data_IF_343114714553
#
_entry.id   IF_343114714553
#
_cell.length_a   1.000
_cell.length_b   1.000
_cell.length_c   1.000
_cell.angle_alpha   90.00
_cell.angle_beta   90.00
_cell.angle_gamma   90.00
#
_symmetry.space_group_name_H-M   'P 1'
#
loop_
_entity.id
_entity.type
_entity.pdbx_description
1 polymer ?
#
# COMPACT_ATOMS: atom_id res chain seq x y z
N UNK A 1 -3.00 -2.90 7.06
CA UNK A 1 -2.14 -2.36 6.20
C UNK A 1 -0.68 -2.11 6.67
N UNK A 2 -0.70 -0.92 7.78
CA UNK A 2 0.71 -0.91 8.35
C UNK A 2 1.37 -2.03 8.67
N UNK A 3 1.20 -2.99 9.64
CA UNK A 3 1.78 -4.19 9.34
C UNK A 3 2.33 -5.21 8.63
N UNK A 4 1.38 -5.12 7.17
CA UNK A 4 2.37 -5.71 5.95
C UNK A 4 2.78 -4.79 5.10
N UNK A 5 3.43 -3.17 5.63
CA UNK A 5 4.42 -2.41 4.90
C UNK A 5 5.40 -2.71 5.74
N UNK A 6 5.95 -2.54 7.32
CA UNK A 6 6.38 -2.49 8.27
C UNK A 6 7.30 -4.01 7.72
N UNK A 7 6.47 -5.52 7.71
CA UNK A 7 7.14 -6.53 7.10
C UNK A 7 7.73 -6.37 5.67
N UNK A 8 7.41 -5.43 5.01
CA UNK A 8 8.18 -5.86 3.42
C UNK A 8 9.19 -4.93 3.70
N UNK A 9 9.38 -3.95 4.96
CA UNK A 9 10.35 -3.03 4.66
C UNK A 9 11.31 -4.00 5.78
N UNK A 10 11.50 -5.03 6.92
CA UNK A 10 12.20 -5.56 7.43
C UNK A 10 12.87 -6.50 6.22
N UNK A 11 12.12 -7.19 5.63
CA UNK A 11 12.47 -8.17 4.43
C UNK A 11 13.35 -7.81 2.84
N UNK A 12 12.89 -6.43 2.71
CA UNK A 12 13.47 -6.16 1.24
C UNK A 12 14.35 -4.70 1.92
N UNK A 13 14.36 -4.20 2.83
CA UNK A 13 14.90 -2.69 3.04
C UNK A 13 15.42 -2.91 4.64
N UNK A 14 16.02 -3.63 5.11
CA UNK A 14 16.25 -3.71 6.88
C UNK A 14 16.92 -2.43 7.12
N UNK A 15 17.84 -1.83 6.31
CA UNK A 15 18.32 -0.40 6.55
C UNK A 15 17.60 0.42 6.98
N UNK A 16 16.15 0.58 6.48
CA UNK A 16 15.10 1.66 6.82
C UNK A 16 14.70 1.00 8.26
N UNK A 17 14.69 0.18 8.85
CA UNK A 17 14.04 -0.21 10.23
C UNK A 17 14.97 0.32 11.24
N UNK A 18 14.53 0.34 12.28
CA UNK A 18 15.29 1.41 13.67
C UNK A 18 16.06 -0.49 14.18
N UNK A 19 17.13 -0.37 14.57
CA UNK A 19 16.94 -1.66 15.71
C UNK A 19 16.52 -1.34 16.37
N UNK A 20 16.08 -0.86 17.22
CA UNK A 20 14.92 -1.15 18.66
C UNK A 20 13.92 -1.80 17.87
N UNK A 21 12.84 -1.58 16.83
CA UNK A 21 12.17 -2.41 16.70
C UNK A 21 11.88 -4.09 15.82
N UNK A 22 13.21 -4.01 15.45
CA UNK A 22 14.06 -5.31 14.69
C UNK A 22 14.45 -6.75 15.82
N UNK A 23 14.60 -5.77 16.68
CA UNK A 23 15.44 -6.40 17.95
C UNK A 23 13.89 -6.94 18.87
N UNK A 24 13.10 -6.37 18.77
CA UNK A 24 11.72 -6.27 19.49
C UNK A 24 10.84 -7.39 19.13
N UNK A 25 10.87 -7.43 17.57
CA UNK A 25 10.01 -8.66 17.01
C UNK A 25 10.80 -9.95 17.30
N UNK A 26 9.25 -10.81 17.33
CA UNK A 26 9.42 -12.18 17.21
C UNK A 26 9.51 -12.79 16.35
N UNK A 27 10.14 -13.57 15.42
CA UNK A 27 10.05 -13.83 13.98
C UNK A 27 9.19 -15.39 14.71
N UNK A 28 9.02 -16.14 12.74
CA UNK A 28 8.26 -16.83 13.08
C UNK A 28 9.26 -18.01 12.63
N UNK A 29 8.92 -19.75 12.38
CA UNK A 29 10.03 -20.53 12.08
C UNK A 29 10.62 -20.64 10.94
N UNK A 30 9.84 -19.69 9.63
CA UNK A 30 10.39 -19.22 8.63
C UNK A 30 11.08 -18.02 8.74
N UNK A 31 11.41 -17.37 9.84
CA UNK A 31 12.47 -16.40 9.67
C UNK A 31 11.64 -14.84 9.64
N UNK A 32 10.37 -14.97 9.56
CA UNK A 32 9.25 -13.74 9.01
C UNK A 32 9.13 -12.95 10.46
N UNK A 33 8.76 -11.70 10.49
CA UNK A 33 7.92 -11.23 11.78
C UNK A 33 6.70 -11.21 11.25
N UNK A 34 5.72 -12.18 12.46
CA UNK A 34 4.52 -12.20 12.26
C UNK A 34 3.72 -11.00 12.30
N UNK A 35 2.58 -11.19 12.04
CA UNK A 35 1.80 -9.91 11.79
C UNK A 35 1.79 -9.28 13.37
N UNK A 36 1.39 -10.40 13.98
CA UNK A 36 0.93 -10.17 15.33
C UNK A 36 2.02 -9.25 16.36
N UNK A 37 3.37 -9.88 15.73
CA UNK A 37 4.31 -9.48 16.90
C UNK A 37 4.44 -7.84 16.25
N UNK A 38 4.56 -7.74 15.12
CA UNK A 38 4.62 -6.32 14.95
C UNK A 38 3.53 -5.10 15.40
N UNK A 39 2.53 -5.75 15.70
CA UNK A 39 1.40 -4.98 16.10
C UNK A 39 1.85 -4.70 17.75
N UNK A 40 2.29 -5.98 17.83
CA UNK A 40 2.30 -6.20 19.53
C UNK A 40 3.53 -5.07 19.87
N UNK A 41 4.58 -5.06 19.58
CA UNK A 41 5.78 -4.19 18.93
C UNK A 41 5.43 -2.46 19.26
N UNK A 42 4.87 -2.47 18.09
CA UNK A 42 3.97 -1.14 17.69
C UNK A 42 3.39 -0.56 19.19
N UNK A 43 2.36 -1.28 19.36
CA UNK A 43 1.75 -1.18 20.69
C UNK A 43 2.71 -0.88 22.03
N UNK A 44 3.86 -1.69 22.30
CA UNK A 44 4.24 -1.52 23.64
C UNK A 44 4.99 -0.50 23.51
N UNK A 45 5.58 0.18 22.14
CA UNK A 45 6.29 1.15 22.11
C UNK A 45 6.21 2.41 21.16
N UNK A 46 4.99 3.25 21.29
CA UNK A 46 4.52 4.07 20.62
C UNK A 46 5.29 5.14 20.35
N UNK A 47 6.59 5.75 21.14
CA UNK A 47 7.94 6.70 21.30
C UNK A 47 8.66 6.44 20.46
N UNK A 48 8.94 4.89 20.13
CA UNK A 48 10.01 4.34 19.64
C UNK A 48 9.48 4.15 18.00
N UNK A 49 10.34 5.39 17.08
CA UNK A 49 9.78 5.04 15.76
C UNK A 49 10.73 3.45 14.89
N UNK A 50 9.50 3.29 14.16
CA UNK A 50 9.74 1.13 13.67
C UNK A 50 10.76 1.69 12.30
N UNK A 51 10.83 2.77 12.49
CA UNK A 51 11.49 3.68 10.93
C UNK A 51 12.58 4.54 10.74
N UNK A 52 13.50 4.14 10.14
CA UNK A 52 14.59 5.41 9.99
C UNK A 52 13.67 6.77 8.58
N UNK A 53 12.43 7.45 9.49
CA UNK A 53 11.66 8.35 8.30
C UNK A 53 12.91 9.57 7.66
N UNK A 54 14.12 9.70 8.28
CA UNK A 54 14.53 10.48 7.56
C UNK A 54 15.57 10.14 6.20
N UNK A 55 15.88 8.72 6.19
CA UNK A 55 16.00 8.27 5.04
C UNK A 55 14.88 7.27 4.37
N UNK A 56 13.96 8.19 4.42
CA UNK A 56 12.78 7.49 3.61
C UNK A 56 12.50 7.92 2.43
N UNK A 57 12.82 7.34 1.19
CA UNK A 57 12.88 7.92 -0.11
C UNK A 57 11.12 7.46 -0.31
N UNK A 58 10.46 8.20 -1.29
CA UNK A 58 9.23 8.09 -2.14
C UNK A 58 9.44 6.96 -2.83
N UNK A 59 10.27 6.65 -3.45
CA UNK A 59 10.37 5.03 -4.74
C UNK A 59 10.14 3.89 -3.31
N UNK A 60 10.77 3.94 -2.49
CA UNK A 60 10.53 2.70 -1.43
C UNK A 60 8.99 2.56 -1.01
N UNK A 61 8.17 3.45 -0.72
CA UNK A 61 6.71 3.26 -0.19
C UNK A 61 5.97 2.47 -1.45
N UNK A 62 6.32 3.34 -2.79
CA UNK A 62 6.02 2.98 -3.97
C UNK A 62 6.52 1.34 -4.64
N UNK A 63 7.62 1.28 -4.38
CA UNK A 63 7.96 -0.21 -4.93
C UNK A 63 7.79 -1.00 -3.74
N UNK A 64 6.89 -0.76 -2.93
CA UNK A 64 6.28 -1.65 -1.97
C UNK A 64 4.58 -1.76 -2.18
N UNK A 65 4.21 -0.78 -2.76
CA UNK A 65 3.06 -0.42 -3.37
C UNK A 65 2.85 -1.45 -4.66
N UNK A 66 3.68 -1.50 -5.66
CA UNK A 66 3.77 -2.05 -7.29
C UNK A 66 4.10 -3.79 -6.31
N UNK A 67 5.03 -3.80 -5.32
CA UNK A 67 5.26 -5.32 -5.22
C UNK A 67 3.47 -5.74 -4.23
N UNK A 68 2.81 -5.80 -4.26
CA UNK A 68 1.44 -5.97 -3.87
C UNK A 68 0.80 -6.38 -4.81
N UNK A 69 0.36 -7.86 -4.64
CA UNK A 69 -0.76 -7.98 -5.51
C UNK A 69 -1.64 -8.89 -4.45
N UNK A 70 -2.79 -9.06 -5.48
CA UNK A 70 -3.51 -10.16 -4.10
C UNK A 70 -3.47 -11.67 -4.27
N UNK A 71 -3.34 -11.65 -3.01
CA UNK A 71 -2.20 -13.17 -2.83
C UNK A 71 -3.34 -14.44 -3.31
N UNK A 72 -4.63 -14.08 -3.90
CA UNK A 72 -5.05 -15.36 -4.42
C UNK A 72 -5.38 -15.41 -5.58
N UNK A 73 -5.09 -14.29 -6.03
CA UNK A 73 -5.47 -14.65 -7.33
C UNK A 73 -4.34 -13.78 -8.39
N UNK A 74 -3.55 -13.40 -7.90
CA UNK A 74 -2.11 -13.07 -8.42
C UNK A 74 -2.44 -11.88 -8.91
N UNK A 75 -3.41 -11.29 -9.42
CA UNK A 75 -3.93 -9.86 -9.94
C UNK A 75 -3.01 -8.78 -9.58
N UNK A 76 -3.25 -7.61 -9.94
CA UNK A 76 -3.33 -6.37 -9.40
C UNK A 76 -4.45 -5.75 -8.44
N UNK A 77 -4.37 -5.26 -7.37
CA UNK A 77 -5.14 -5.18 -6.40
C UNK A 77 -6.39 -3.99 -6.71
N UNK A 78 -7.15 -3.59 -6.24
CA UNK A 78 -8.27 -2.62 -6.70
C UNK A 78 -7.99 -1.09 -6.08
N UNK A 79 -8.23 -0.33 -6.58
CA UNK A 79 -7.68 1.24 -6.48
C UNK A 79 -7.90 1.36 -5.13
N UNK A 80 -9.31 0.80 -4.30
CA UNK A 80 -9.32 1.12 -3.10
C UNK A 80 -8.46 0.51 -2.15
N UNK A 81 -7.96 -0.36 -2.37
CA UNK A 81 -7.01 -0.77 -1.42
C UNK A 81 -5.67 -0.48 -1.89
N UNK A 82 -5.28 0.30 -2.75
CA UNK A 82 -4.15 0.82 -3.19
C UNK A 82 -4.39 2.35 -1.98
N UNK A 83 -5.55 2.82 -2.65
CA UNK A 83 -5.82 4.15 -1.46
C UNK A 83 -5.75 3.63 0.24
N UNK A 84 -6.55 2.70 0.67
CA UNK A 84 -6.19 2.42 2.22
C UNK A 84 -4.65 2.17 2.35
N UNK A 85 -3.70 1.91 1.28
CA UNK A 85 -2.22 1.93 1.56
C UNK A 85 -2.16 3.38 1.76
N UNK A 86 -1.78 3.93 0.96
CA UNK A 86 -1.74 5.39 1.01
C UNK A 86 -2.47 6.35 2.22
N UNK A 87 -3.37 5.94 3.04
CA UNK A 87 -4.26 6.29 4.01
C UNK A 87 -3.27 5.51 5.69
N UNK A 88 -2.43 4.21 5.28
CA UNK A 88 -2.30 3.55 6.41
C UNK A 88 -0.74 4.17 6.72
N UNK A 89 0.02 4.84 5.21
CA UNK A 89 1.24 5.46 5.73
C UNK A 89 0.83 6.79 5.74
N UNK A 90 -0.10 7.37 5.78
CA UNK A 90 -0.06 8.88 6.01
C UNK A 90 -0.38 8.96 7.58
N UNK A 91 -1.00 8.04 8.04
CA UNK A 91 -1.71 7.74 9.37
C UNK A 91 -0.07 7.55 10.65
N UNK A 92 0.73 6.86 9.80
CA UNK A 92 1.79 6.27 10.40
C UNK A 92 2.83 7.46 10.41
N UNK A 93 3.05 8.79 8.99
CA UNK A 93 3.86 9.78 9.52
C UNK A 93 3.12 10.68 10.57
N UNK A 94 1.65 10.58 10.33
CA UNK A 94 0.95 11.45 11.71
C UNK A 94 1.46 10.99 13.31
N UNK A 95 1.57 9.40 13.26
CA UNK A 95 1.73 9.64 14.29
C UNK A 95 3.38 9.51 14.94
N UNK A 96 4.13 9.39 14.33
CA UNK A 96 5.72 9.76 14.28
C UNK A 96 5.98 11.05 14.58
N UNK A 97 4.83 12.28 13.91
CA UNK A 97 5.16 13.64 13.73
C UNK A 97 6.06 14.24 12.88
N UNK A 98 6.56 13.22 11.71
CA UNK A 98 7.06 12.68 10.58
C UNK A 98 6.40 14.22 9.72
N UNK A 99 6.83 15.27 9.12
CA UNK A 99 7.06 16.32 8.13
C UNK A 99 6.78 15.80 6.91
N UNK A 100 6.23 14.63 5.69
CA UNK A 100 6.36 14.45 4.52
C UNK A 100 6.69 15.37 3.63
N UNK A 101 8.02 15.29 3.13
CA UNK A 101 8.31 16.42 2.31
C UNK A 101 7.22 16.68 1.16
N UNK A 102 7.42 17.75 0.38
CA UNK A 102 6.55 17.94 -0.57
C UNK A 102 6.92 17.39 -1.62
N UNK A 103 8.00 17.49 -2.22
CA UNK A 103 8.40 16.06 -2.97
C UNK A 103 8.19 14.77 -2.98
N UNK A 104 7.71 14.45 -1.71
CA UNK A 104 7.16 12.50 -1.63
C UNK A 104 6.08 13.05 -2.02
N UNK A 105 5.18 13.83 -1.24
CA UNK A 105 3.63 13.91 -1.44
C UNK A 105 3.10 14.14 -3.43
N UNK A 106 3.91 14.71 -3.64
CA UNK A 106 3.46 15.18 -5.66
C UNK A 106 4.23 13.71 -6.09
N UNK A 107 5.26 12.78 -5.90
CA UNK A 107 5.30 11.86 -6.30
C UNK A 107 4.57 10.76 -6.04
N UNK A 108 4.06 10.77 -4.69
CA UNK A 108 2.90 10.06 -4.53
C UNK A 108 1.93 10.36 -5.08
N UNK A 109 1.64 11.72 -5.54
CA UNK A 109 0.46 11.82 -6.20
C UNK A 109 0.37 11.53 -7.57
N UNK A 110 1.16 11.66 -8.46
CA UNK A 110 1.63 11.50 -9.49
C UNK A 110 1.22 10.35 -9.99
N UNK A 111 2.17 8.99 -9.31
CA UNK A 111 2.16 7.62 -8.95
C UNK A 111 0.31 6.93 -8.90
N UNK A 112 -0.05 7.51 -7.84
CA UNK A 112 -1.50 7.10 -7.79
C UNK A 112 -2.62 7.44 -8.36
N UNK A 113 -2.06 8.54 -8.94
CA UNK A 113 -2.92 8.95 -10.28
C UNK A 113 -2.61 8.47 -11.50
N UNK A 114 -1.37 8.15 -11.72
CA UNK A 114 -1.17 6.77 -12.47
C UNK A 114 -1.56 5.86 -13.20
N UNK A 115 -1.68 5.17 -11.53
CA UNK A 115 -2.06 4.01 -11.30
C UNK A 115 -3.66 4.28 -11.37
N UNK A 116 -4.48 4.75 -11.02
CA UNK A 116 -5.80 5.14 -11.07
C UNK A 116 -6.05 5.11 -12.22
N UNK A 117 -5.40 5.82 -13.33
CA UNK A 117 -5.87 5.68 -14.85
C UNK A 117 -5.12 4.60 -15.19
N UNK A 118 -4.49 3.63 -15.29
CA UNK A 118 -4.23 2.30 -15.70
C UNK A 118 -4.92 1.60 -15.76
N UNK A 119 -5.49 1.62 -13.85
CA UNK A 119 -6.93 0.94 -13.70
C UNK A 119 -8.03 1.14 -14.29
N UNK A 120 -8.23 1.96 -14.81
CA UNK A 120 -9.38 2.23 -15.43
C UNK A 120 -9.20 1.52 -17.07
N UNK A 121 -7.99 2.35 -17.69
CA UNK A 121 -7.88 1.61 -18.86
C UNK A 121 -8.47 0.32 -18.91
N UNK A 122 -7.50 -0.63 -17.87
CA UNK A 122 -7.56 -2.07 -17.70
C UNK A 122 -9.02 -2.76 -17.75
N UNK A 123 -9.86 -2.06 -16.82
CA UNK A 123 -11.30 -2.11 -16.67
C UNK A 123 -12.22 -2.15 -17.99
N UNK A 124 -12.00 -0.65 -18.69
CA UNK A 124 -12.33 -0.21 -20.38
C UNK A 124 -12.22 -1.40 -20.97
N UNK A 125 -11.20 -2.20 -20.89
CA UNK A 125 -10.73 -3.07 -22.12
C UNK A 125 -11.08 -4.35 -21.89
N UNK A 126 -11.94 -4.46 -20.67
CA UNK A 126 -12.42 -5.54 -19.92
C UNK A 126 -11.29 -6.94 -20.16
N UNK A 127 -10.13 -6.15 -19.39
CA UNK A 127 -8.95 -7.19 -18.74
C UNK A 127 -8.88 -7.28 -17.32
N UNK A 128 -9.53 -5.85 -17.01
CA UNK A 128 -9.77 -5.29 -15.23
C UNK A 128 -11.04 -6.36 -14.71
N UNK A 129 -10.11 -6.80 -13.01
CA UNK A 129 -11.18 -7.66 -12.55
C UNK A 129 -12.33 -6.57 -12.54
N UNK A 130 -13.62 -6.46 -13.31
CA UNK A 130 -14.89 -5.94 -12.63
C UNK A 130 -15.08 -5.98 -11.06
N UNK A 131 -14.87 -4.60 -10.77
CA UNK A 131 -15.70 -4.84 -9.34
C UNK A 131 -16.96 -4.83 -9.46
N UNK A 132 -17.56 -5.93 -9.05
CA UNK A 132 -19.30 -6.12 -8.69
C UNK A 132 -20.10 -4.59 -8.27
N UNK A 133 -20.48 -3.74 -9.59
CA UNK A 133 -21.20 -2.78 -9.08
C UNK A 133 -21.34 -2.24 -10.43
N UNK A 134 -22.57 -2.59 -10.89
CA UNK A 134 -23.22 -2.11 -12.10
C UNK A 134 -21.99 -2.00 -13.01
N UNK A 135 -22.24 -3.47 -14.19
CA UNK A 135 -21.58 -3.23 -15.63
C UNK A 135 -22.33 -1.82 -16.13
N UNK A 136 -21.21 -0.95 -16.93
CA UNK A 136 -21.84 -0.37 -17.66
C UNK A 136 -22.62 -0.84 -18.83
N UNK A 137 -23.95 -0.44 -18.69
CA UNK A 137 -24.78 -1.00 -19.73
C UNK A 137 -24.25 0.01 -21.25
N UNK A 138 -23.63 -1.16 -22.11
CA UNK A 138 -22.76 -0.46 -23.45
C UNK A 138 -23.93 0.24 -24.02
N UNK A 139 -23.59 1.05 -24.80
CA UNK A 139 -24.03 2.78 -25.36
C UNK A 139 -25.24 2.01 -26.93
N UNK A 140 -24.76 0.74 -27.11
CA UNK A 140 -25.70 0.14 -27.74
C UNK A 140 -26.89 -0.38 -27.60
N UNK A 141 -27.11 -0.86 -26.44
CA UNK A 141 -28.52 -0.90 -25.69
C UNK A 141 -29.34 0.43 -25.47
N UNK A 142 -29.04 1.57 -25.32
CA UNK A 142 -29.45 2.66 -25.13
C UNK A 142 -30.10 3.00 -26.20
N UNK A 143 -29.22 2.91 -27.52
CA UNK A 143 -30.04 3.12 -28.89
C UNK A 143 -30.91 2.37 -29.18
N UNK A 144 -30.83 1.10 -28.93
CA UNK A 144 -31.91 -0.15 -29.13
C UNK A 144 -33.47 0.42 -28.44
N UNK A 145 -33.36 0.70 -27.43
CA UNK A 145 -34.16 0.81 -26.07
C UNK A 145 -35.20 2.59 -26.62
N UNK A 146 -33.93 2.63 -27.45
CA UNK A 146 -34.86 4.65 -27.46
C UNK A 146 -35.39 4.66 -28.96
N UNK A 147 -35.75 3.08 -29.50
CA UNK A 147 -36.44 3.24 -31.03
C UNK A 147 -37.84 2.29 -30.67
#
# INVERSE_FOLDING_TARGET
MMARYLRWVIENKPELATESFTASLKLDKSDSATKKSILATFDSAPASPPLHFANLEPDDFLKWVHSRKNEKTGLPLSYSSYSSMRTAFSYLCGIYEWKVPDIFEENCSTYFGGLKRTLAKETADGTGKATKGKQPMSMRLYRRLAE
#
